data_IF_944094295440
#
_entry.id   IF_944094295440
#
_cell.length_a   1.000
_cell.length_b   1.000
_cell.length_c   1.000
_cell.angle_alpha   90.00
_cell.angle_beta   90.00
_cell.angle_gamma   90.00
#
_symmetry.space_group_name_H-M   'P 1'
#
loop_
_entity.id
_entity.type
_entity.pdbx_description
1 polymer ?
#
# COMPACT_ATOMS: atom_id res chain seq x y z
N UNK A 1 -4.75 -11.81 -21.40
CA UNK A 1 -3.52 -10.49 -21.20
C UNK A 1 -3.58 -9.57 -22.32
N UNK A 2 -3.67 -9.77 -23.39
CA UNK A 2 -3.63 -9.19 -24.68
C UNK A 2 -4.55 -7.87 -24.21
N UNK A 3 -6.00 -8.11 -23.80
CA UNK A 3 -7.31 -7.32 -24.04
C UNK A 3 -6.73 -5.75 -22.64
N UNK A 4 -6.13 -6.78 -21.56
CA UNK A 4 -5.66 -5.94 -20.92
C UNK A 4 -4.30 -4.85 -20.98
N UNK A 5 -3.28 -5.39 -21.81
CA UNK A 5 -2.42 -4.77 -22.81
C UNK A 5 -3.13 -3.74 -23.51
N UNK A 6 -4.07 -3.85 -24.01
CA UNK A 6 -4.71 -2.72 -25.59
C UNK A 6 -5.27 -1.92 -24.14
N UNK A 7 -6.06 -2.67 -23.29
CA UNK A 7 -6.99 -1.08 -22.34
C UNK A 7 -5.64 -0.41 -21.80
N UNK A 8 -4.91 -0.87 -21.59
CA UNK A 8 -3.78 0.06 -20.69
C UNK A 8 -2.87 0.91 -21.38
N UNK A 9 -2.87 0.54 -22.75
CA UNK A 9 -1.97 1.36 -23.62
C UNK A 9 -2.74 2.61 -23.99
N UNK A 10 -4.17 2.18 -24.24
CA UNK A 10 -5.35 3.45 -24.62
C UNK A 10 -5.64 4.02 -23.66
N UNK A 11 -5.13 3.62 -22.29
CA UNK A 11 -5.69 4.45 -21.17
C UNK A 11 -4.71 5.94 -20.60
N UNK A 12 -5.37 6.74 -20.73
CA UNK A 12 -4.12 8.42 -20.58
C UNK A 12 -3.92 7.85 -19.11
N UNK A 13 -4.48 7.75 -18.13
CA UNK A 13 -4.41 7.64 -17.04
C UNK A 13 -5.25 6.26 -16.52
N UNK A 14 -4.13 5.06 -16.03
CA UNK A 14 -4.84 4.25 -15.37
C UNK A 14 -4.76 3.79 -13.68
N UNK A 15 -5.67 3.74 -13.34
CA UNK A 15 -5.52 3.70 -11.74
C UNK A 15 -6.09 1.82 -11.43
N UNK A 16 -5.23 1.59 -10.59
CA UNK A 16 -5.42 0.22 -9.90
C UNK A 16 -5.53 0.53 -8.47
N UNK A 17 -7.24 0.21 -8.26
CA UNK A 17 -7.94 -0.40 -7.01
C UNK A 17 -7.48 -1.19 -6.36
N UNK A 18 -7.24 -1.29 -5.51
CA UNK A 18 -6.70 -2.57 -4.56
C UNK A 18 -7.15 -2.67 -3.44
N UNK A 19 -7.40 -3.80 -2.52
CA UNK A 19 -7.85 -4.01 -0.85
C UNK A 19 -6.35 -5.02 -0.16
N UNK A 20 -5.79 -4.20 0.55
CA UNK A 20 -4.48 -5.75 0.74
C UNK A 20 -5.43 -5.90 2.60
N UNK A 21 -4.95 -7.25 2.53
CA UNK A 21 -4.79 -7.83 3.73
C UNK A 21 -3.08 -7.86 3.89
N UNK A 22 -2.57 -7.23 5.24
CA UNK A 22 -1.19 -7.85 5.66
C UNK A 22 -0.83 -9.44 5.30
N UNK A 23 -1.40 -10.05 4.32
CA UNK A 23 -1.06 -11.45 3.98
C UNK A 23 -0.46 -11.36 2.17
N UNK A 24 -0.97 -9.99 1.62
CA UNK A 24 -0.40 -10.24 0.55
C UNK A 24 0.80 -9.44 -0.20
N UNK A 25 2.00 -9.51 0.84
CA UNK A 25 2.52 -8.01 0.86
C UNK A 25 3.54 -8.50 -0.84
N UNK A 26 3.86 -9.58 -0.88
CA UNK A 26 4.57 -9.84 -2.50
C UNK A 26 3.55 -9.60 -3.82
N UNK A 27 2.25 -9.21 -3.67
CA UNK A 27 1.37 -8.81 -4.36
C UNK A 27 1.10 -7.62 -4.62
N UNK A 28 1.44 -7.14 -3.41
CA UNK A 28 1.80 -5.58 -3.60
C UNK A 28 2.33 -4.62 -3.55
N UNK A 29 3.59 -5.64 -3.53
CA UNK A 29 5.08 -4.85 -4.26
C UNK A 29 4.97 -5.34 -5.75
N UNK A 30 4.81 -6.32 -6.16
CA UNK A 30 4.51 -6.37 -7.72
C UNK A 30 3.80 -5.52 -7.97
N UNK A 31 2.49 -5.19 -7.83
CA UNK A 31 1.87 -4.33 -8.02
C UNK A 31 2.47 -2.56 -8.17
N UNK A 32 3.40 -3.05 -6.98
CA UNK A 32 4.07 -1.38 -7.39
C UNK A 32 5.24 -1.16 -7.77
N UNK A 33 5.39 -2.26 -8.45
CA UNK A 33 6.78 -2.59 -9.59
C UNK A 33 5.81 -2.09 -11.07
N UNK A 34 4.69 -2.49 -11.14
CA UNK A 34 4.16 -2.68 -12.14
C UNK A 34 4.01 -0.98 -12.26
N UNK A 35 3.09 -0.39 -11.48
CA UNK A 35 3.06 0.82 -11.69
C UNK A 35 4.04 1.65 -11.81
N UNK A 36 5.43 1.77 -10.98
CA UNK A 36 6.63 1.85 -11.57
C UNK A 36 7.41 2.27 -12.80
N UNK A 37 7.14 0.98 -13.52
CA UNK A 37 7.37 0.24 -14.82
C UNK A 37 6.44 1.56 -16.11
N UNK A 38 5.05 1.16 -15.47
CA UNK A 38 4.15 2.37 -16.80
C UNK A 38 4.98 3.64 -16.44
N UNK A 39 4.86 4.26 -15.33
CA UNK A 39 5.46 5.59 -14.65
C UNK A 39 6.59 5.97 -15.37
N UNK A 40 7.48 5.05 -16.15
CA UNK A 40 8.75 5.33 -16.80
C UNK A 40 8.33 6.09 -18.27
N UNK A 41 6.83 6.10 -18.74
CA UNK A 41 6.02 6.27 -20.13
C UNK A 41 5.23 7.08 -19.95
N UNK A 42 4.01 7.07 -18.91
CA UNK A 42 3.20 7.75 -18.87
C UNK A 42 3.05 7.64 -17.55
N UNK A 43 1.15 7.96 -16.94
CA UNK A 43 1.21 8.09 -15.72
C UNK A 43 0.38 6.94 -15.25
N UNK A 44 0.63 6.54 -13.85
CA UNK A 44 -0.32 5.19 -13.95
C UNK A 44 -0.19 5.78 -12.11
N UNK A 45 -1.31 5.19 -11.16
CA UNK A 45 -1.59 5.13 -9.81
C UNK A 45 -2.06 4.04 -9.18
N UNK A 46 -1.89 3.48 -7.89
CA UNK A 46 -2.38 2.77 -7.22
C UNK A 46 -3.51 3.40 -6.51
N UNK A 47 -4.81 3.25 -6.05
CA UNK A 47 -5.46 3.89 -4.93
C UNK A 47 -6.04 2.28 -3.85
N UNK A 48 -5.97 2.73 -3.01
CA UNK A 48 -5.75 1.12 -1.85
C UNK A 48 -7.44 1.50 -1.07
N UNK A 49 -7.88 0.80 -0.98
CA UNK A 49 -9.27 0.84 -0.45
C UNK A 49 -9.05 -0.26 0.82
N UNK A 50 -8.81 0.50 1.86
CA UNK A 50 -8.99 -0.23 2.98
C UNK A 50 -10.05 -0.97 3.85
N UNK A 51 -9.91 -1.73 4.22
CA UNK A 51 -10.96 -2.63 4.76
C UNK A 51 -11.63 -2.02 6.42
N UNK A 52 -10.70 -0.92 7.10
CA UNK A 52 -11.84 -0.29 7.97
C UNK A 52 -11.28 1.17 7.89
N UNK A 53 -12.04 1.89 7.58
CA UNK A 53 -11.71 3.51 8.02
C UNK A 53 -11.02 3.76 8.82
N UNK A 54 -11.41 3.30 10.54
CA UNK A 54 -10.82 3.69 11.66
C UNK A 54 -9.34 2.65 12.27
N UNK A 55 -9.63 1.75 11.00
CA UNK A 55 -8.27 0.89 11.08
C UNK A 55 -6.75 1.70 10.38
N UNK A 56 -7.36 2.17 9.13
CA UNK A 56 -6.64 2.92 8.43
C UNK A 56 -6.27 4.75 9.13
N UNK A 57 -7.28 4.98 10.07
CA UNK A 57 -6.87 6.20 10.74
C UNK A 57 -6.20 5.57 12.10
N UNK A 58 -5.85 4.61 12.76
CA UNK A 58 -5.22 4.31 13.72
C UNK A 58 -3.65 4.38 13.02
N UNK A 59 -4.06 3.65 12.35
CA UNK A 59 -2.59 3.82 11.33
C UNK A 59 -1.75 4.99 11.18
N UNK A 60 -2.66 5.88 10.50
CA UNK A 60 -1.80 7.62 10.14
C UNK A 60 -1.50 7.54 11.68
N UNK A 61 -2.69 7.93 12.48
CA UNK A 61 -2.52 8.51 13.61
C UNK A 61 -0.91 7.74 14.64
N UNK A 62 -1.17 6.73 14.37
CA UNK A 62 0.52 6.05 15.30
C UNK A 62 1.19 6.82 14.61
N UNK A 63 1.14 6.23 12.86
CA UNK A 63 2.65 7.02 12.33
C UNK A 63 3.49 8.37 12.22
N UNK A 64 2.15 9.35 12.48
CA UNK A 64 2.48 10.64 12.71
C UNK A 64 3.31 10.80 14.02
N UNK A 65 2.58 9.95 15.72
CA UNK A 65 2.98 9.85 16.48
C UNK A 65 3.92 9.40 17.68
N UNK A 66 4.54 8.47 16.44
CA UNK A 66 5.50 7.68 16.99
C UNK A 66 6.04 7.57 15.99
N UNK A 67 5.79 7.50 14.66
CA UNK A 67 7.06 7.54 13.81
C UNK A 67 7.27 5.95 12.80
N UNK A 68 5.98 5.15 13.52
CA UNK A 68 5.74 3.54 13.02
C UNK A 68 4.35 3.24 12.85
N UNK A 69 3.92 2.31 12.14
CA UNK A 69 2.36 2.11 11.75
C UNK A 69 2.28 0.88 12.87
N UNK A 70 0.92 0.36 13.28
CA UNK A 70 0.80 -0.08 14.77
C UNK A 70 1.02 -1.55 14.92
N UNK A 71 1.45 -1.78 16.13
CA UNK A 71 2.21 -3.26 15.87
C UNK A 71 3.37 -2.69 16.70
N UNK A 72 3.20 -1.68 17.28
CA UNK A 72 4.66 -0.90 18.10
C UNK A 72 4.38 -0.44 19.47
N UNK A 73 5.78 -1.83 20.27
CA UNK A 73 5.64 -1.51 21.51
C UNK A 73 6.17 -0.41 22.22
N UNK A 74 5.76 -0.03 23.58
CA UNK A 74 6.61 1.30 24.22
C UNK A 74 6.88 0.68 25.41
N UNK A 75 7.48 -1.05 25.75
CA UNK A 75 8.14 -1.57 27.11
C UNK A 75 9.17 -0.61 27.63
N UNK A 76 10.46 -0.23 26.58
CA UNK A 76 11.07 0.18 26.97
C UNK A 76 11.53 1.85 26.99
N UNK A 77 10.20 2.28 26.78
CA UNK A 77 10.22 3.60 27.13
C UNK A 77 10.05 4.58 25.59
N UNK A 78 10.26 3.88 24.41
CA UNK A 78 10.39 4.31 22.86
C UNK A 78 9.68 3.53 22.35
N UNK A 79 9.41 4.37 20.98
CA UNK A 79 9.06 2.89 20.22
C UNK A 79 9.61 2.09 20.28
N UNK A 80 8.72 0.84 19.40
CA UNK A 80 9.55 -0.40 18.77
C UNK A 80 8.76 -1.20 17.60
N UNK A 81 8.69 -0.87 16.73
CA UNK A 81 8.22 -1.55 15.82
C UNK A 81 8.50 -2.75 15.41
N UNK A 82 7.33 -3.84 15.98
CA UNK A 82 7.60 -5.33 15.48
C UNK A 82 6.09 -6.38 15.14
N UNK A 83 6.45 -6.60 13.55
CA UNK A 83 5.01 -6.47 13.08
C UNK A 83 5.04 -8.17 12.99
N UNK A 84 5.57 -8.97 13.87
CA UNK A 84 5.05 -10.31 13.82
C UNK A 84 5.00 -10.63 15.65
N UNK A 85 5.71 -9.77 16.65
CA UNK A 85 5.24 -9.92 17.81
C UNK A 85 3.61 -9.63 18.41
N UNK A 86 3.39 -8.55 18.21
CA UNK A 86 2.24 -7.58 18.18
C UNK A 86 1.05 -8.36 17.96
#
# INVERSE_FOLDING_TARGET
FDDFAKALEAAHFPVFLFSGDSTEGLALEMLQGLITDLNRKSRASGLHLPASENGWGSALASTWMTGFPPRTGFARGFPEFDPWRY
#
